data_IF_444238441712
#
_entry.id   IF_444238441712
#
_cell.length_a   1.000
_cell.length_b   1.000
_cell.length_c   1.000
_cell.angle_alpha   90.00
_cell.angle_beta   90.00
_cell.angle_gamma   90.00
#
_symmetry.space_group_name_H-M   'P 1'
#
loop_
_entity.id
_entity.type
_entity.pdbx_description
1 polymer ?
#
# COMPACT_ATOMS: atom_id res chain seq x y z
N UNK A 1 -16.32 -10.36 -20.25
CA UNK A 1 -17.31 -9.70 -19.96
C UNK A 1 -16.42 -9.10 -18.72
N UNK A 2 -17.06 -7.50 -18.32
CA UNK A 2 -16.36 -6.58 -17.26
C UNK A 2 -16.94 -7.20 -15.99
N UNK A 3 -16.54 -7.40 -15.34
CA UNK A 3 -17.51 -7.88 -13.85
C UNK A 3 -18.27 -6.65 -13.56
N UNK A 4 -19.65 -6.88 -12.50
CA UNK A 4 -19.98 -5.97 -11.53
C UNK A 4 -19.07 -5.57 -10.95
N UNK A 5 -18.98 -3.94 -10.74
CA UNK A 5 -18.68 -3.20 -9.43
C UNK A 5 -19.71 -3.41 -8.41
N UNK A 6 -21.11 -2.94 -8.55
CA UNK A 6 -22.13 -2.87 -8.00
C UNK A 6 -22.82 -4.45 -7.77
N UNK A 7 -22.93 -5.19 -6.77
CA UNK A 7 -23.77 -6.40 -6.09
C UNK A 7 -22.98 -6.45 -4.71
N UNK A 8 -23.36 -7.68 -4.04
CA UNK A 8 -23.22 -8.53 -2.98
C UNK A 8 -21.77 -8.57 -3.39
N UNK A 9 -20.51 -8.41 -2.23
CA UNK A 9 -19.72 -9.02 -2.27
C UNK A 9 -19.41 -10.32 -2.27
N UNK A 10 -18.69 -11.39 -3.12
CA UNK A 10 -18.65 -12.68 -2.86
C UNK A 10 -18.20 -13.08 -1.43
N UNK A 11 -18.89 -14.08 -1.01
CA UNK A 11 -18.73 -14.85 0.19
C UNK A 11 -17.38 -15.75 0.28
N UNK A 12 -17.12 -15.73 -1.20
CA UNK A 12 -16.00 -17.00 -1.10
C UNK A 12 -14.84 -15.93 -1.44
N UNK A 13 -14.67 -14.99 -1.27
CA UNK A 13 -13.46 -13.69 -1.26
C UNK A 13 -12.02 -13.91 0.08
N UNK A 14 -11.44 -14.74 -0.55
CA UNK A 14 -10.55 -15.13 1.05
C UNK A 14 -9.50 -13.65 0.88
N UNK A 15 -9.73 -12.53 0.31
CA UNK A 15 -8.92 -11.13 -0.21
C UNK A 15 -7.73 -11.31 -0.12
N UNK A 16 -7.15 -10.15 -0.30
CA UNK A 16 -5.62 -10.18 -0.09
C UNK A 16 -4.99 -9.19 1.15
N UNK A 17 -3.91 -9.56 1.85
CA UNK A 17 -2.66 -8.52 2.40
C UNK A 17 -1.75 -8.28 1.83
N UNK A 18 -1.23 -7.25 2.02
CA UNK A 18 0.36 -7.35 1.01
C UNK A 18 1.34 -6.85 2.31
N UNK A 19 2.70 -7.93 2.70
CA UNK A 19 2.80 -7.25 3.47
C UNK A 19 4.60 -7.10 3.31
N UNK A 20 4.91 -5.82 3.53
CA UNK A 20 6.21 -5.76 2.56
C UNK A 20 7.49 -5.29 3.59
N UNK A 21 8.77 -5.44 3.00
CA UNK A 21 10.08 -5.42 4.49
C UNK A 21 10.73 -4.37 4.03
N UNK A 22 10.90 -3.09 4.51
CA UNK A 22 11.77 -1.96 4.15
C UNK A 22 12.86 -1.93 5.07
N UNK A 23 14.41 -1.75 4.44
CA UNK A 23 15.47 -1.24 5.34
C UNK A 23 15.83 0.30 4.72
N UNK A 24 15.99 0.72 6.17
CA UNK A 24 16.30 2.18 5.77
C UNK A 24 17.76 2.42 5.23
N UNK A 25 17.59 3.41 3.57
CA UNK A 25 18.53 3.45 3.16
C UNK A 25 20.00 4.23 3.55
N UNK A 26 21.20 3.64 2.71
CA UNK A 26 22.66 4.28 3.83
C UNK A 26 22.54 6.21 3.88
N UNK A 27 21.64 6.38 2.73
CA UNK A 27 21.75 7.61 2.69
C UNK A 27 21.48 8.33 4.39
N UNK A 28 19.80 7.65 4.42
CA UNK A 28 19.06 8.24 5.23
C UNK A 28 19.51 7.40 6.75
N UNK A 29 20.49 6.74 6.89
CA UNK A 29 21.56 5.88 8.27
C UNK A 29 22.38 6.72 8.36
N UNK A 30 23.39 7.63 7.20
CA UNK A 30 24.07 8.42 7.26
C UNK A 30 23.54 10.03 7.98
N UNK A 31 22.82 10.44 7.22
CA UNK A 31 22.27 11.68 8.07
C UNK A 31 21.56 10.78 9.35
N UNK A 32 21.18 10.46 10.20
CA UNK A 32 20.50 9.96 11.45
C UNK A 32 21.85 9.92 12.31
N UNK A 33 23.09 8.94 11.55
CA UNK A 33 24.57 8.95 12.43
C UNK A 33 24.96 10.61 12.70
N UNK A 34 24.74 11.57 11.87
CA UNK A 34 25.09 12.88 11.87
C UNK A 34 24.29 13.77 12.89
N UNK A 35 23.01 13.49 13.76
CA UNK A 35 21.90 13.69 14.22
C UNK A 35 21.32 14.48 13.08
N UNK A 36 21.39 14.03 11.93
CA UNK A 36 20.64 15.25 11.18
C UNK A 36 19.23 14.71 10.72
N UNK A 37 17.97 15.76 11.40
CA UNK A 37 16.59 15.06 10.07
C UNK A 37 16.10 15.58 9.22
N UNK A 38 15.70 15.35 8.27
CA UNK A 38 14.86 15.65 7.34
C UNK A 38 13.74 16.24 7.65
N UNK A 39 12.72 16.66 7.17
CA UNK A 39 11.03 16.52 7.55
C UNK A 39 10.54 15.62 7.44
N UNK A 40 11.04 14.44 5.89
CA UNK A 40 10.70 13.12 5.60
C UNK A 40 11.12 12.43 6.68
N UNK A 41 12.19 12.04 7.51
CA UNK A 41 12.76 11.34 8.27
C UNK A 41 12.21 11.65 9.82
N UNK A 42 11.11 12.88 9.93
CA UNK A 42 10.97 12.92 11.11
C UNK A 42 9.62 12.62 10.88
N UNK A 43 8.85 12.59 10.03
CA UNK A 43 7.60 12.14 9.65
C UNK A 43 7.47 10.44 9.77
N UNK A 44 8.37 10.41 8.85
CA UNK A 44 9.06 8.26 9.24
C UNK A 44 8.90 8.15 10.68
N UNK A 45 9.67 8.90 11.17
CA UNK A 45 10.35 8.23 12.86
C UNK A 45 8.82 8.65 13.53
N UNK A 46 8.09 9.62 13.52
CA UNK A 46 6.59 10.01 14.16
C UNK A 46 5.77 8.69 13.99
N UNK A 47 5.80 8.08 12.82
CA UNK A 47 5.04 6.85 12.01
C UNK A 47 5.35 5.25 12.64
N UNK A 48 6.66 5.33 12.89
CA UNK A 48 7.30 4.19 13.30
C UNK A 48 7.04 4.01 14.79
N UNK A 49 7.26 5.27 15.39
CA UNK A 49 6.70 5.77 16.98
C UNK A 49 5.60 5.25 17.43
N UNK A 50 4.64 5.61 16.28
CA UNK A 50 2.94 5.40 16.81
C UNK A 50 2.37 4.22 16.47
N UNK A 51 3.35 3.59 15.45
CA UNK A 51 2.97 1.93 15.12
C UNK A 51 2.12 1.61 14.11
N UNK A 52 0.89 2.72 13.83
CA UNK A 52 -0.36 2.51 13.54
C UNK A 52 -0.97 3.63 12.40
N UNK A 53 -1.67 3.68 11.86
CA UNK A 53 -2.14 4.41 11.03
C UNK A 53 -3.45 4.93 11.17
N UNK A 54 -3.66 6.19 11.66
CA UNK A 54 -4.56 6.97 11.64
C UNK A 54 -4.98 8.10 11.26
N UNK A 55 -6.16 8.42 10.86
CA UNK A 55 -6.75 9.45 10.16
C UNK A 55 -6.81 10.62 10.74
N UNK A 56 -7.03 10.68 11.68
CA UNK A 56 -6.42 11.80 12.69
C UNK A 56 -5.30 12.43 12.82
N UNK A 57 -4.37 11.40 13.56
CA UNK A 57 -2.93 11.43 14.05
C UNK A 57 -1.94 11.45 12.51
N UNK A 58 -1.34 10.46 12.58
CA UNK A 58 0.19 9.73 11.77
C UNK A 58 -0.99 8.58 10.53
N UNK A 59 -0.62 9.05 9.29
CA UNK A 59 -1.67 8.86 8.08
C UNK A 59 -0.77 8.37 7.10
N UNK A 60 -0.35 7.23 7.28
CA UNK A 60 0.54 6.08 5.69
C UNK A 60 -0.38 6.16 4.50
N UNK A 61 0.21 6.12 3.82
CA UNK A 61 -0.77 6.50 2.20
C UNK A 61 -0.27 5.71 1.39
N UNK A 62 -0.60 4.71 0.24
CA UNK A 62 -0.31 4.00 -0.40
C UNK A 62 -0.62 4.44 -1.91
N UNK A 63 0.10 4.93 -2.84
CA UNK A 63 -0.02 5.01 -4.75
C UNK A 63 0.14 3.50 -5.57
N UNK A 64 -0.82 3.53 -6.04
CA UNK A 64 -1.43 2.43 -6.85
C UNK A 64 -0.93 3.01 -8.02
N UNK A 65 0.17 2.14 -9.08
CA UNK A 65 -0.04 2.38 -10.77
C UNK A 65 -0.44 1.29 -11.11
N UNK A 66 -1.17 0.91 -12.22
CA UNK A 66 -0.98 0.46 -13.15
C UNK A 66 -1.19 1.15 -14.17
N UNK A 67 0.27 0.05 -15.50
CA UNK A 67 1.02 0.46 -16.31
C UNK A 67 0.04 0.33 -17.39
N UNK A 68 -0.53 0.96 -18.56
CA UNK A 68 -1.25 0.71 -19.60
C UNK A 68 -2.82 0.27 -19.41
N UNK A 69 -3.31 0.92 -18.26
CA UNK A 69 -4.40 0.75 -17.85
C UNK A 69 -5.64 -0.02 -18.64
N UNK A 70 -5.75 0.65 -19.93
CA UNK A 70 -6.56 0.97 -20.55
C UNK A 70 -6.81 -0.48 -21.47
N UNK A 71 -5.10 -1.70 -21.36
CA UNK A 71 -5.48 -2.73 -22.05
C UNK A 71 -6.12 -3.87 -21.45
N UNK A 72 -6.80 -3.80 -19.89
CA UNK A 72 -7.22 -5.10 -19.56
C UNK A 72 -8.69 -4.86 -18.80
N UNK A 73 -9.18 -3.79 -19.81
CA UNK A 73 -10.77 -4.45 -20.18
C UNK A 73 -11.32 -3.57 -18.68
N UNK A 74 -10.71 -3.06 -17.76
CA UNK A 74 -10.87 -2.74 -16.57
C UNK A 74 -12.51 -1.17 -16.74
N UNK A 75 -13.61 -1.21 -15.49
CA UNK A 75 -14.34 -0.26 -16.00
C UNK A 75 -13.81 1.24 -15.33
N UNK A 76 -14.67 2.03 -16.42
CA UNK A 76 -13.48 3.34 -16.30
C UNK A 76 -13.49 4.21 -15.11
N UNK A 77 -14.98 3.68 -14.22
CA UNK A 77 -14.15 4.25 -12.75
C UNK A 77 -12.88 3.87 -11.86
N UNK A 78 -11.99 2.52 -12.22
CA UNK A 78 -11.33 2.25 -11.91
C UNK A 78 -9.54 3.29 -12.65
N UNK A 79 -10.13 3.96 -13.40
CA UNK A 79 -8.49 4.92 -13.77
C UNK A 79 -9.00 6.09 -13.28
N UNK A 80 -10.03 6.46 -12.32
CA UNK A 80 -10.12 7.15 -11.68
C UNK A 80 -9.16 7.15 -10.09
N UNK A 81 -9.11 6.00 -10.11
CA UNK A 81 -7.79 5.58 -8.73
C UNK A 81 -6.54 5.24 -9.26
N UNK A 82 -6.27 4.98 -10.56
CA UNK A 82 -5.00 4.90 -10.97
C UNK A 82 -4.02 6.44 -10.20
N UNK A 83 -2.34 5.92 -9.89
CA UNK A 83 -2.03 6.84 -9.51
C UNK A 83 -2.56 8.13 -8.37
N UNK A 84 -3.59 8.05 -7.73
CA UNK A 84 -4.11 8.49 -6.77
C UNK A 84 -3.85 7.88 -5.66
N UNK A 85 -3.55 8.75 -4.29
CA UNK A 85 -2.71 8.27 -3.03
C UNK A 85 -4.08 7.87 -2.33
N UNK A 86 -3.87 6.65 -2.06
CA UNK A 86 -4.87 6.21 -1.11
C UNK A 86 -4.57 6.18 0.47
N UNK A 87 -5.30 6.13 1.66
CA UNK A 87 -4.66 6.65 2.65
C UNK A 87 -5.04 5.18 3.22
N UNK A 88 -4.21 4.63 3.64
CA UNK A 88 -4.25 3.55 4.87
C UNK A 88 -4.52 3.36 6.47
N UNK A 89 -5.52 4.30 6.59
CA UNK A 89 -5.86 4.28 7.77
C UNK A 89 -7.03 3.27 8.58
N UNK A 90 -6.45 2.27 9.73
CA UNK A 90 -6.35 1.51 10.38
C UNK A 90 -6.10 0.35 10.10
N UNK A 91 -5.67 0.17 8.78
CA UNK A 91 -5.36 -1.22 8.24
C UNK A 91 -3.69 -1.31 7.81
N UNK A 92 -3.08 -0.37 7.82
CA UNK A 92 -1.79 -0.26 7.95
C UNK A 92 -0.90 -0.65 9.50
N UNK A 93 -0.31 -1.27 9.92
CA UNK A 93 0.58 -1.55 10.77
C UNK A 93 2.39 -1.35 10.69
N UNK A 94 3.07 -0.73 11.43
CA UNK A 94 4.21 -1.08 11.12
C UNK A 94 5.02 -1.70 12.21
N UNK A 95 5.52 -2.88 11.99
CA UNK A 95 5.91 -3.72 13.02
C UNK A 95 7.66 -3.76 13.09
N UNK A 96 8.10 -2.80 13.87
CA UNK A 96 9.77 -2.70 14.02
C UNK A 96 10.59 -3.66 14.90
N UNK A 97 9.68 -4.44 15.85
CA UNK A 97 10.41 -5.34 17.03
C UNK A 97 10.37 -6.97 16.26
N UNK A 98 10.17 -7.15 15.22
CA UNK A 98 10.32 -8.53 14.90
C UNK A 98 11.34 -8.99 14.14
N UNK A 99 11.89 -7.61 13.52
CA UNK A 99 13.41 -7.48 12.69
C UNK A 99 14.05 -6.30 13.27
N UNK A 100 15.34 -6.03 13.46
CA UNK A 100 15.54 -5.02 14.35
C UNK A 100 16.29 -4.07 13.61
N UNK A 101 16.30 -4.75 11.98
CA UNK A 101 17.22 -4.14 11.13
C UNK A 101 16.19 -3.77 10.45
N UNK A 102 14.55 -4.08 10.18
CA UNK A 102 13.61 -3.82 9.20
C UNK A 102 12.56 -3.45 9.85
N UNK A 103 11.78 -2.53 8.94
CA UNK A 103 10.03 -2.09 9.11
C UNK A 103 9.38 -3.18 8.43
N UNK A 104 8.58 -3.76 8.87
CA UNK A 104 7.55 -4.64 8.17
C UNK A 104 6.43 -3.69 8.39
N UNK A 105 6.02 -3.82 6.93
CA UNK A 105 4.57 -2.84 6.57
C UNK A 105 3.28 -3.82 6.13
N UNK A 106 2.67 -4.30 7.34
CA UNK A 106 1.22 -4.94 6.68
C UNK A 106 0.31 -4.03 6.72
N UNK A 107 -0.54 -4.60 5.53
CA UNK A 107 -1.88 -3.75 5.31
C UNK A 107 -3.29 -4.91 4.36
N UNK A 108 -4.01 -4.97 5.15
CA UNK A 108 -5.22 -5.50 4.64
C UNK A 108 -5.88 -5.29 3.59
N UNK A 109 -5.85 -5.12 2.28
CA UNK A 109 -6.88 -4.80 1.18
C UNK A 109 -8.75 -5.21 1.14
N UNK A 110 -8.66 -5.62 1.92
CA UNK A 110 -10.32 -5.89 2.12
C UNK A 110 -10.65 -5.12 3.62
N UNK A 111 -10.11 -4.31 3.82
CA UNK A 111 -10.52 -3.08 4.99
C UNK A 111 -10.22 -1.79 4.27
N UNK A 112 -10.08 -1.93 2.85
CA UNK A 112 -10.41 -0.18 2.05
C UNK A 112 -11.58 -0.57 1.45
N UNK A 113 -11.96 0.60 0.77
CA UNK A 113 -13.34 1.09 0.47
C UNK A 113 -13.57 0.30 -0.68
N UNK A 114 -14.93 0.08 -0.21
CA UNK A 114 -15.93 -1.03 -1.45
C UNK A 114 -15.41 -1.56 -2.56
N UNK A 115 -15.41 0.00 -3.12
CA UNK A 115 -15.01 -0.33 -4.72
C UNK A 115 -13.27 -0.92 -4.95
N UNK A 116 -12.34 -0.80 -4.00
CA UNK A 116 -11.04 -1.53 -4.36
C UNK A 116 -11.39 -2.88 -4.22
N UNK A 117 -12.39 -3.28 -3.23
CA UNK A 117 -12.53 -4.97 -2.49
C UNK A 117 -13.20 -5.43 -3.73
N UNK A 118 -14.49 -5.27 -4.33
CA UNK A 118 -15.21 -5.38 -5.48
C UNK A 118 -14.49 -5.52 -6.58
N UNK A 119 -13.51 -4.52 -7.17
CA UNK A 119 -12.79 -4.35 -8.08
C UNK A 119 -11.49 -5.33 -8.06
N UNK A 120 -10.76 -5.84 -6.89
CA UNK A 120 -9.88 -6.97 -6.89
C UNK A 120 -10.72 -8.32 -6.98
N UNK A 121 -11.81 -8.62 -6.34
CA UNK A 121 -12.34 -9.51 -6.42
C UNK A 121 -13.04 -10.56 -7.62
N UNK A 122 -12.95 -9.06 -8.33
CA UNK A 122 -13.89 -9.47 -9.64
C UNK A 122 -12.46 -9.46 -10.88
N UNK A 123 -11.21 -9.05 -10.74
CA UNK A 123 -10.14 -8.45 -11.61
C UNK A 123 -9.17 -9.11 -11.43
N UNK A 124 -8.95 -9.44 -10.32
CA UNK A 124 -7.35 -10.16 -9.70
C UNK A 124 -6.62 -11.16 -10.32
N UNK A 125 -7.86 -11.63 -11.82
CA UNK A 125 -7.24 -12.67 -12.26
C UNK A 125 -6.16 -12.18 -13.57
N UNK A 126 -6.65 -10.42 -13.36
CA UNK A 126 -5.68 -9.45 -14.76
C UNK A 126 -4.74 -9.47 -14.10
N UNK A 127 -4.16 -9.25 -12.30
CA UNK A 127 -2.59 -9.12 -12.32
C UNK A 127 -1.60 -9.82 -12.69
N UNK A 128 -1.91 -11.19 -13.51
CA UNK A 128 -0.72 -11.83 -14.10
C UNK A 128 -0.12 -11.28 -15.82
N UNK A 129 -1.42 -10.43 -16.09
CA UNK A 129 -1.11 -9.55 -16.81
C UNK A 129 -0.64 -8.15 -16.83
N UNK A 130 -0.73 -7.89 -15.70
CA UNK A 130 -0.70 -6.38 -15.47
C UNK A 130 0.87 -6.20 -14.60
N UNK A 131 1.09 -4.85 -14.89
CA UNK A 131 2.78 -4.43 -14.08
C UNK A 131 1.85 -3.30 -12.88
N UNK A 132 2.10 -3.83 -11.83
CA UNK A 132 1.26 -2.45 -10.67
C UNK A 132 2.48 -2.50 -9.64
N UNK A 133 2.51 -0.61 -9.82
CA UNK A 133 3.95 -0.16 -8.85
C UNK A 133 2.79 0.42 -7.97
N UNK A 134 4.02 0.13 -6.33
CA UNK A 134 3.46 0.73 -5.42
C UNK A 134 4.20 1.78 -4.72
N UNK A 135 4.17 2.82 -4.57
CA UNK A 135 4.72 3.31 -3.53
C UNK A 135 4.36 3.98 -2.23
N UNK A 136 5.00 4.15 -1.21
CA UNK A 136 4.50 4.23 0.34
C UNK A 136 5.25 5.96 0.39
N UNK A 137 4.21 6.60 1.31
CA UNK A 137 4.60 7.87 1.80
C UNK A 137 3.80 8.41 2.87
N UNK A 138 4.57 8.88 4.37
CA UNK A 138 3.22 9.44 5.27
C UNK A 138 3.29 10.81 5.01
N UNK A 139 1.80 11.13 5.59
CA UNK A 139 1.06 12.22 5.05
C UNK A 139 1.86 13.67 5.65
N UNK A 140 2.17 14.10 4.84
CA UNK A 140 2.49 15.97 5.87
C UNK A 140 1.14 16.69 5.73
N UNK A 141 0.72 17.01 7.56
CA UNK A 141 -0.37 17.77 7.51
C UNK A 141 0.27 19.47 8.00
N UNK A 142 1.65 19.98 8.20
CA UNK A 142 1.93 20.90 8.55
C UNK A 142 2.76 21.36 7.43
N UNK A 143 3.32 23.12 6.84
CA UNK A 143 4.04 23.20 5.92
C UNK A 143 5.53 22.77 6.07
N UNK A 144 5.78 22.43 7.62
CA UNK A 144 7.55 22.15 7.05
C UNK A 144 7.47 20.65 6.81
N UNK A 145 6.33 20.16 6.75
CA UNK A 145 6.40 18.53 6.55
C UNK A 145 6.28 18.08 4.77
N UNK A 146 5.50 19.66 4.13
CA UNK A 146 5.89 19.11 3.17
C UNK A 146 7.17 19.85 2.00
N UNK A 147 7.27 19.08 0.79
CA UNK A 147 6.83 18.12 0.23
C UNK A 147 7.07 16.63 0.76
N UNK A 148 6.06 15.89 0.42
CA UNK A 148 5.65 14.55 1.18
C UNK A 148 6.52 13.25 0.20
N UNK A 149 7.70 12.70 1.02
CA UNK A 149 8.14 12.30 -0.15
C UNK A 149 7.91 10.71 -0.02
N UNK A 150 8.64 9.73 -1.28
CA UNK A 150 7.99 8.57 -1.32
C UNK A 150 9.07 7.57 -0.62
N UNK A 151 8.93 7.33 0.62
CA UNK A 151 9.74 6.09 1.30
C UNK A 151 9.87 5.19 1.14
N UNK A 152 9.28 4.53 0.44
CA UNK A 152 9.74 3.03 -0.34
C UNK A 152 8.68 2.70 -1.70
N UNK A 153 9.32 1.76 -2.61
CA UNK A 153 8.30 1.42 -3.57
C UNK A 153 8.65 -0.01 -3.96
N UNK A 154 7.67 -0.91 -5.01
CA UNK A 154 8.30 -1.79 -5.63
C UNK A 154 6.99 -2.16 -7.01
N UNK A 155 7.53 -2.78 -7.80
CA UNK A 155 6.43 -3.25 -9.16
C UNK A 155 6.27 -4.59 -8.70
N UNK A 156 5.31 -5.16 -9.09
CA UNK A 156 4.40 -6.36 -9.28
C UNK A 156 4.64 -6.64 -10.42
N UNK A 157 5.03 -7.39 -10.89
CA UNK A 157 5.25 -8.20 -12.40
C UNK A 157 4.48 -9.23 -12.25
N UNK A 158 3.20 -9.28 -13.60
CA UNK A 158 3.06 -10.40 -13.57
C UNK A 158 2.59 -11.40 -12.93
N UNK A 159 1.84 -10.86 -11.56
CA UNK A 159 1.48 -12.01 -10.70
C UNK A 159 0.04 -12.44 -10.08
N UNK A 160 0.21 -13.74 -10.31
CA UNK A 160 -0.56 -14.82 -10.75
C UNK A 160 -1.39 -15.17 -9.67
N UNK A 161 -1.88 -13.88 -8.76
CA UNK A 161 -2.54 -14.37 -7.17
C UNK A 161 -3.67 -15.46 -7.50
N UNK A 162 -4.01 -16.06 -8.00
CA UNK A 162 -5.15 -17.25 -8.56
C UNK A 162 -4.56 -19.00 -8.27
N UNK A 163 -3.01 -18.82 -8.30
CA UNK A 163 -1.73 -19.71 -8.82
C UNK A 163 -1.91 -19.98 -6.89
N UNK A 164 -2.09 -18.86 -5.92
CA UNK A 164 -1.92 -19.10 -4.56
C UNK A 164 -2.52 -20.17 -3.47
N UNK A 165 -1.45 -20.86 -2.99
CA UNK A 165 -2.28 -21.93 -1.84
C UNK A 165 -2.82 -20.83 -0.94
N UNK A 166 -4.07 -22.28 -0.55
CA UNK A 166 -5.14 -21.72 0.44
C UNK A 166 -4.51 -22.38 1.39
N UNK A 167 -3.57 -20.93 2.39
CA UNK A 167 -3.42 -21.22 3.86
C UNK A 167 -4.56 -21.11 4.43
N UNK A 168 -4.97 -21.69 5.12
CA UNK A 168 -5.68 -22.24 6.52
C UNK A 168 -5.17 -21.62 7.71
N UNK A 169 -5.29 -20.85 8.20
CA UNK A 169 -5.15 -20.58 9.64
C UNK A 169 -5.55 -21.10 10.82
N UNK A 170 -5.02 -22.38 11.01
CA UNK A 170 -5.99 -23.20 12.24
C UNK A 170 -5.51 -22.89 13.39
#
# INVERSE_FOLDING_TARGET
KAGRLIGAHPEDDGGLSVVSYFVLSRQSSELLSKGQQTPSLRLWRRFVDEGVSTKEGISFKAVGRVEDMEKYEVPESFYRFNNKPVLLAKCATVLTHRLPEVAEIDYDVRTWAFLARSTLANYHHRAREAELEIGYLVEGKADDELPEQILGCFKLNNIDITAAEWVSLM
#
